data_IF_679485035328
#
_entry.id   IF_679485035328
#
_cell.length_a   1.000
_cell.length_b   1.000
_cell.length_c   1.000
_cell.angle_alpha   90.00
_cell.angle_beta   90.00
_cell.angle_gamma   90.00
#
_symmetry.space_group_name_H-M   'P 1'
#
loop_
_entity.id
_entity.type
_entity.pdbx_description
1 polymer ?
#
# COMPACT_ATOMS: atom_id res chain seq x y z
N UNK A 1 -18.29 6.34 -19.34
CA UNK A 1 -17.09 5.33 -19.26
C UNK A 1 -16.38 6.70 -18.44
N UNK A 2 -15.80 5.80 -17.86
CA UNK A 2 -14.96 5.63 -16.68
C UNK A 2 -13.41 5.99 -17.06
N UNK A 3 -12.67 5.59 -18.26
CA UNK A 3 -11.57 5.80 -18.93
C UNK A 3 -11.10 7.11 -19.27
N UNK A 4 -12.23 7.74 -19.96
CA UNK A 4 -12.09 9.14 -21.05
C UNK A 4 -11.56 10.22 -20.28
N UNK A 5 -12.44 10.57 -18.78
CA UNK A 5 -12.04 11.61 -18.01
C UNK A 5 -10.18 11.57 -17.04
N UNK A 6 -10.24 9.93 -17.06
CA UNK A 6 -8.63 10.03 -16.27
C UNK A 6 -7.92 9.84 -16.96
N UNK A 7 -8.02 9.62 -18.54
CA UNK A 7 -7.19 9.49 -19.63
C UNK A 7 -6.91 11.23 -20.30
N UNK A 8 -7.67 11.44 -20.42
CA UNK A 8 -7.35 12.99 -20.51
C UNK A 8 -6.62 14.06 -19.81
N UNK A 9 -7.18 13.79 -18.33
CA UNK A 9 -6.18 14.44 -17.41
C UNK A 9 -4.65 13.86 -17.36
N UNK A 10 -4.23 12.53 -17.49
CA UNK A 10 -3.16 12.09 -17.40
C UNK A 10 -2.27 12.41 -18.98
N UNK A 11 -2.76 12.93 -20.22
CA UNK A 11 -2.48 12.86 -20.97
C UNK A 11 -2.02 14.41 -20.98
N UNK A 12 -2.79 15.34 -20.48
CA UNK A 12 -2.68 16.67 -20.29
C UNK A 12 -1.47 17.03 -19.43
N UNK A 13 -0.90 16.28 -18.94
CA UNK A 13 0.05 16.43 -17.65
C UNK A 13 1.28 16.05 -18.31
N UNK A 14 1.23 15.20 -20.04
CA UNK A 14 2.11 14.95 -20.72
C UNK A 14 2.37 15.97 -21.51
N UNK A 15 1.64 16.98 -21.55
CA UNK A 15 1.62 17.96 -22.94
C UNK A 15 2.29 19.20 -22.40
N UNK A 16 2.38 19.42 -21.15
CA UNK A 16 2.93 20.86 -20.55
C UNK A 16 4.66 21.36 -20.83
N UNK A 17 4.55 21.96 -21.39
CA UNK A 17 6.11 22.55 -21.93
C UNK A 17 6.31 22.99 -20.62
N UNK A 18 8.25 23.04 -20.65
CA UNK A 18 9.22 22.86 -19.49
C UNK A 18 9.50 24.27 -19.11
N UNK A 19 8.23 25.36 -19.38
CA UNK A 19 8.68 26.53 -18.78
C UNK A 19 7.92 27.16 -17.80
N UNK A 20 6.31 26.73 -16.92
CA UNK A 20 5.85 27.53 -16.29
C UNK A 20 5.42 26.52 -14.68
N UNK A 21 6.12 27.43 -13.67
CA UNK A 21 5.00 26.81 -12.45
C UNK A 21 5.01 24.77 -12.29
N UNK A 22 5.45 24.21 -12.89
CA UNK A 22 5.92 22.72 -12.42
C UNK A 22 4.87 21.78 -11.42
N UNK A 23 5.40 22.29 -10.54
CA UNK A 23 4.47 21.81 -9.15
C UNK A 23 3.26 21.56 -9.25
N UNK A 24 2.85 23.05 -9.14
CA UNK A 24 1.39 23.22 -8.99
C UNK A 24 0.49 22.43 -10.01
N UNK A 25 0.68 22.37 -10.85
CA UNK A 25 0.16 21.27 -12.05
C UNK A 25 -0.02 19.65 -11.96
N UNK A 26 1.32 19.24 -11.45
CA UNK A 26 1.35 18.01 -10.88
C UNK A 26 0.34 17.89 -9.05
N UNK A 27 0.47 18.53 -8.69
CA UNK A 27 -0.23 18.69 -7.07
C UNK A 27 -2.30 18.39 -7.65
N UNK A 28 -2.27 19.52 -8.55
CA UNK A 28 -3.68 19.24 -9.21
C UNK A 28 -4.23 18.42 -9.87
N UNK A 29 -3.08 17.69 -10.42
CA UNK A 29 -3.56 16.19 -11.25
C UNK A 29 -3.43 15.61 -10.32
N UNK A 30 -2.62 14.86 -9.20
CA UNK A 30 -2.74 14.05 -7.90
C UNK A 30 -3.93 14.20 -7.52
N UNK A 31 -4.61 15.58 -7.21
CA UNK A 31 -5.88 15.61 -6.31
C UNK A 31 -7.15 15.37 -7.09
N UNK A 32 -6.76 15.49 -8.34
CA UNK A 32 -7.99 15.22 -9.52
C UNK A 32 -8.02 13.22 -9.42
N UNK A 33 -6.19 12.94 -9.50
CA UNK A 33 -6.95 10.91 -9.54
C UNK A 33 -7.28 10.97 -8.26
N UNK A 34 -7.08 11.42 -7.57
CA UNK A 34 -7.49 11.42 -5.70
C UNK A 34 -8.68 11.23 -5.54
N UNK A 35 -9.55 12.30 -6.02
CA UNK A 35 -10.86 12.26 -6.19
C UNK A 35 -11.52 11.42 -6.90
N UNK A 36 -11.37 11.18 -8.20
CA UNK A 36 -11.65 10.47 -8.97
C UNK A 36 -11.50 8.56 -8.19
N UNK A 37 -10.86 8.52 -7.20
CA UNK A 37 -11.11 7.26 -6.42
C UNK A 37 -11.80 7.56 -5.39
N UNK A 38 -12.01 8.96 -4.74
CA UNK A 38 -12.55 8.92 -3.04
C UNK A 38 -13.70 9.18 -3.83
N UNK A 39 -14.67 9.66 -4.62
CA UNK A 39 -15.76 10.06 -5.35
C UNK A 39 -16.62 8.95 -5.85
N UNK A 40 -15.72 7.61 -5.81
CA UNK A 40 -16.35 6.36 -6.48
C UNK A 40 -17.30 6.06 -5.55
N UNK A 41 -18.57 5.28 -6.16
CA UNK A 41 -19.28 3.80 -5.36
C UNK A 41 -18.35 2.81 -5.46
N UNK A 42 -19.13 2.09 -4.09
CA UNK A 42 -18.34 0.67 -4.04
C UNK A 42 -18.77 -0.43 -4.89
N UNK A 43 -19.22 -0.05 -6.10
CA UNK A 43 -19.55 -0.88 -7.11
C UNK A 43 -18.53 -0.44 -8.30
N UNK A 44 -17.75 0.36 -8.18
CA UNK A 44 -17.19 1.45 -9.14
C UNK A 44 -16.00 1.09 -8.24
N UNK A 45 -15.69 1.21 -7.20
CA UNK A 45 -14.06 1.02 -6.66
C UNK A 45 -13.37 0.13 -7.55
N UNK A 46 -13.24 -1.32 -7.35
CA UNK A 46 -12.48 -1.70 -8.15
C UNK A 46 -12.00 -2.21 -9.58
N UNK A 47 -13.21 -0.71 -10.29
CA UNK A 47 -12.78 -0.78 -11.91
C UNK A 47 -12.00 0.17 -12.03
N UNK A 48 -11.97 1.47 -10.97
CA UNK A 48 -11.47 2.38 -10.73
C UNK A 48 -9.89 2.50 -11.02
N UNK A 49 -9.70 0.93 -9.58
CA UNK A 49 -8.15 0.77 -9.54
C UNK A 49 -7.72 0.44 -10.68
N UNK A 50 -8.53 -0.88 -11.06
CA UNK A 50 -8.00 -1.54 -12.61
C UNK A 50 -7.71 -0.34 -13.48
N UNK A 51 -8.18 0.38 -13.99
CA UNK A 51 -8.04 1.21 -14.66
C UNK A 51 -6.27 2.47 -14.44
N UNK A 52 -6.29 2.45 -13.07
CA UNK A 52 -5.62 3.33 -12.31
C UNK A 52 -3.81 2.62 -12.64
N UNK A 53 -4.20 1.80 -12.51
CA UNK A 53 -2.92 0.27 -12.91
C UNK A 53 -2.99 0.24 -14.10
N UNK A 54 -3.54 0.08 -15.19
CA UNK A 54 -3.34 -0.24 -16.42
C UNK A 54 -2.64 0.83 -16.69
N UNK A 55 -2.88 2.04 -16.74
CA UNK A 55 -2.48 3.53 -16.55
C UNK A 55 -0.94 3.60 -16.58
N UNK A 56 -0.76 3.08 -14.87
CA UNK A 56 0.49 2.95 -14.32
C UNK A 56 1.44 1.95 -15.50
N UNK A 57 1.05 0.68 -15.86
CA UNK A 57 1.52 -0.14 -16.80
C UNK A 57 1.67 0.66 -17.99
N UNK A 58 0.67 1.09 -18.50
CA UNK A 58 0.81 1.82 -19.43
C UNK A 58 2.12 3.19 -19.84
N UNK A 59 2.53 3.82 -18.55
CA UNK A 59 3.16 4.78 -18.07
C UNK A 59 4.95 3.93 -18.17
N UNK A 60 4.83 2.89 -17.77
CA UNK A 60 6.43 1.95 -17.09
C UNK A 60 6.25 1.62 -18.28
N UNK A 61 5.72 1.12 -19.74
CA UNK A 61 5.90 0.39 -20.92
C UNK A 61 6.67 1.60 -21.67
N UNK A 62 5.99 2.89 -21.69
CA UNK A 62 6.31 3.99 -22.17
C UNK A 62 7.89 4.32 -21.68
N UNK A 63 7.92 4.80 -20.45
CA UNK A 63 9.19 4.71 -20.31
C UNK A 63 10.30 3.81 -20.72
N UNK A 64 9.93 2.79 -20.51
CA UNK A 64 11.23 1.60 -20.86
C UNK A 64 11.43 1.89 -22.47
N UNK A 65 10.33 1.53 -23.10
CA UNK A 65 10.28 2.02 -24.63
C UNK A 65 11.44 3.03 -25.02
N UNK A 66 11.36 4.03 -24.06
CA UNK A 66 12.03 5.19 -24.58
C UNK A 66 13.20 5.32 -24.20
N UNK A 67 13.61 5.01 -22.86
CA UNK A 67 15.00 4.90 -22.46
C UNK A 67 16.17 3.82 -23.66
N UNK A 68 15.41 3.48 -24.47
CA UNK A 68 16.11 2.69 -25.32
C UNK A 68 16.73 4.03 -26.82
N UNK A 69 16.07 5.50 -26.73
CA UNK A 69 16.57 6.45 -27.42
C UNK A 69 16.72 7.75 -26.67
N UNK A 70 15.82 8.00 -25.40
CA UNK A 70 16.06 9.38 -24.64
C UNK A 70 15.96 9.25 -23.02
N UNK A 71 16.71 9.40 -22.14
CA UNK A 71 16.07 9.31 -20.55
C UNK A 71 14.62 9.98 -20.67
N UNK A 72 14.09 9.19 -19.53
CA UNK A 72 12.61 9.66 -19.23
C UNK A 72 12.79 11.32 -19.36
N UNK A 73 11.86 12.01 -19.51
CA UNK A 73 11.70 13.13 -18.74
C UNK A 73 10.82 13.23 -17.64
N UNK A 74 11.52 14.48 -17.09
CA UNK A 74 10.93 14.50 -15.09
C UNK A 74 9.32 14.25 -14.60
N UNK A 75 8.47 14.59 -16.04
CA UNK A 75 6.82 14.31 -15.73
C UNK A 75 6.47 13.02 -15.97
N UNK A 76 7.24 12.06 -16.61
CA UNK A 76 7.15 10.87 -16.69
C UNK A 76 7.40 10.46 -15.96
N UNK A 77 8.18 10.45 -14.76
CA UNK A 77 9.00 9.70 -13.72
C UNK A 77 8.42 10.42 -12.37
N UNK A 78 7.59 11.66 -12.20
CA UNK A 78 7.13 11.76 -11.45
C UNK A 78 5.07 11.72 -11.47
N UNK A 79 4.75 11.39 -12.87
CA UNK A 79 3.85 10.78 -13.50
C UNK A 79 3.52 8.63 -12.72
N UNK A 80 4.59 8.59 -13.05
CA UNK A 80 4.89 7.26 -12.61
C UNK A 80 5.10 6.89 -11.03
N UNK A 81 5.38 7.66 -10.51
CA UNK A 81 5.31 7.79 -8.79
C UNK A 81 4.14 8.07 -8.28
N UNK A 82 3.95 9.17 -8.67
CA UNK A 82 1.89 9.43 -7.98
C UNK A 82 1.14 8.01 -8.55
N UNK A 83 1.13 7.76 -9.70
CA UNK A 83 0.30 6.86 -10.01
C UNK A 83 0.28 5.44 -9.28
N UNK A 84 1.59 4.98 -8.78
CA UNK A 84 2.47 3.43 -7.71
C UNK A 84 1.85 4.00 -6.99
N UNK A 85 1.96 5.56 -5.68
CA UNK A 85 1.93 5.61 -4.80
C UNK A 85 0.50 5.49 -4.37
N UNK A 86 -0.41 6.38 -5.07
CA UNK A 86 -1.86 6.53 -5.17
C UNK A 86 -2.15 4.69 -5.51
N UNK A 87 -2.73 4.04 -6.57
CA UNK A 87 -2.72 3.14 -6.35
C UNK A 87 -2.51 1.88 -5.41
N UNK A 88 -1.39 1.80 -4.60
CA UNK A 88 -0.96 0.85 -3.68
C UNK A 88 -1.26 1.69 -2.56
N UNK A 89 -1.50 3.01 -2.08
CA UNK A 89 -2.01 3.41 -0.66
C UNK A 89 -4.04 2.94 -0.98
N UNK A 90 -4.45 2.76 -2.29
CA UNK A 90 -5.80 2.89 -1.94
C UNK A 90 -6.48 1.29 -2.60
N UNK A 91 -5.47 0.51 -2.90
CA UNK A 91 -5.80 -0.58 -3.05
C UNK A 91 -5.82 -2.07 -2.09
N UNK A 92 -4.89 -1.04 -0.58
CA UNK A 92 -5.12 -1.42 0.35
C UNK A 92 -7.01 -2.08 1.30
N UNK A 93 -7.69 -0.74 0.96
CA UNK A 93 -9.08 -0.98 1.21
C UNK A 93 -9.88 -2.19 0.39
N UNK A 94 -9.35 -2.52 -0.87
CA UNK A 94 -9.86 -3.31 -1.85
C UNK A 94 -10.35 -4.35 -1.07
N UNK A 95 -9.49 -5.30 0.05
CA UNK A 95 -10.29 -6.70 0.50
C UNK A 95 -11.58 -6.02 1.52
N UNK A 96 -11.54 -4.51 1.98
CA UNK A 96 -12.49 -4.36 3.06
C UNK A 96 -14.19 -4.07 1.80
N UNK A 97 -13.94 -3.21 1.07
CA UNK A 97 -14.52 -3.33 0.01
C UNK A 97 -15.44 -4.36 -0.95
N UNK A 98 -14.61 -5.38 -1.24
CA UNK A 98 -15.07 -7.07 -0.98
C UNK A 98 -15.26 -7.70 -0.40
N UNK A 99 -15.15 -7.39 0.73
CA UNK A 99 -15.93 -8.17 1.81
C UNK A 99 -17.25 -7.78 2.13
N UNK A 100 -17.51 -6.26 2.30
CA UNK A 100 -18.87 -5.68 2.10
C UNK A 100 -19.82 -6.13 0.82
N UNK A 101 -19.25 -6.50 -0.01
CA UNK A 101 -20.27 -6.23 -1.19
C UNK A 101 -20.60 -7.85 -0.89
N UNK A 102 -19.40 -8.85 -0.87
CA UNK A 102 -19.74 -10.50 -0.43
C UNK A 102 -20.99 -10.82 0.43
N UNK A 103 -21.06 -9.65 1.92
CA UNK A 103 -21.68 -9.86 2.82
C UNK A 103 -23.14 -9.74 2.44
N UNK A 104 -22.99 -7.95 1.91
CA UNK A 104 -24.38 -7.80 1.39
C UNK A 104 -25.10 -8.44 0.04
N UNK A 105 -24.19 -8.89 -0.66
CA UNK A 105 -24.65 -9.76 -2.08
C UNK A 105 -25.84 -10.98 -1.13
N UNK A 106 -24.62 -11.99 -0.25
CA UNK A 106 -25.04 -13.41 0.58
C UNK A 106 -26.43 -12.78 1.29
N UNK A 107 -26.77 -11.49 1.67
CA UNK A 107 -28.31 -11.28 2.04
C UNK A 107 -29.31 -11.37 1.03
N UNK A 108 -28.90 -10.66 -0.07
CA UNK A 108 -29.94 -10.64 -0.88
C UNK A 108 -30.05 -11.80 -2.07
N UNK A 109 -29.13 -12.51 -2.08
CA UNK A 109 -29.26 -13.86 -2.23
C UNK A 109 -30.19 -14.84 -1.05
N UNK A 110 -30.15 -14.62 0.31
CA UNK A 110 -31.28 -15.33 0.84
C UNK A 110 -32.46 -15.13 0.47
N UNK A 111 -32.84 -13.78 0.29
CA UNK A 111 -34.08 -13.19 0.28
C UNK A 111 -35.16 -13.44 -1.33
N UNK A 112 -33.89 -13.47 -2.26
CA UNK A 112 -34.18 -13.93 -3.39
C UNK A 112 -34.28 -16.00 -3.35
N UNK A 113 -33.65 -16.47 -2.81
CA UNK A 113 -33.95 -17.48 -2.58
C UNK A 113 -35.76 -18.20 -1.87
N UNK A 114 -35.67 -17.37 -0.71
CA UNK A 114 -37.11 -17.29 -0.39
C UNK A 114 -38.30 -16.86 -1.27
N UNK A 115 -38.08 -15.59 -2.23
CA UNK A 115 -39.00 -15.50 -2.96
C UNK A 115 -38.95 -16.63 -4.34
N UNK A 116 -37.83 -17.27 -4.59
CA UNK A 116 -37.76 -18.35 -5.20
C UNK A 116 -39.05 -19.42 -4.95
N UNK A 117 -38.64 -20.01 -4.02
CA UNK A 117 -39.25 -21.25 -3.29
C UNK A 117 -40.95 -20.90 -2.94
N UNK A 118 -41.10 -19.68 -2.64
CA UNK A 118 -42.49 -18.97 -2.99
C UNK A 118 -42.95 -19.37 -4.59
N UNK A 119 -42.60 -18.70 -5.35
CA UNK A 119 -43.01 -18.96 -6.31
C UNK A 119 -42.95 -20.74 -7.06
N UNK A 120 -42.49 -21.06 -6.41
CA UNK A 120 -42.06 -22.83 -7.11
C UNK A 120 -43.95 -23.62 -6.30
N UNK A 121 -44.06 -23.33 -5.44
CA UNK A 121 -45.42 -23.57 -4.64
C UNK A 121 -46.25 -23.29 -5.59
N UNK A 122 -46.44 -22.58 -6.53
CA UNK A 122 -47.76 -22.02 -7.24
C UNK A 122 -48.09 -22.56 -8.55
N UNK A 123 -48.84 -23.93 -7.82
CA UNK A 123 -48.78 -25.25 -8.91
C UNK A 123 -49.90 -25.35 -10.24
N UNK A 124 -50.89 -24.45 -9.81
CA UNK A 124 -52.20 -24.10 -10.54
C UNK A 124 -52.41 -23.07 -11.64
N UNK A 125 -52.98 -22.82 -12.96
CA UNK A 125 -53.09 -21.97 -13.70
C UNK A 125 -54.51 -21.20 -13.48
N UNK A 126 -54.41 -20.58 -12.60
CA UNK A 126 -55.41 -19.52 -12.15
C UNK A 126 -55.49 -18.57 -12.59
N UNK A 127 -56.11 -17.37 -12.34
CA UNK A 127 -56.27 -15.95 -12.26
C UNK A 127 -55.38 -15.58 -11.10
N UNK A 128 -55.18 -15.80 -10.05
CA UNK A 128 -54.40 -16.22 -8.91
C UNK A 128 -53.27 -15.94 -9.44
N UNK A 129 -52.24 -16.58 -10.06
CA UNK A 129 -50.96 -17.22 -10.54
C UNK A 129 -50.66 -16.04 -11.44
N UNK A 130 -51.37 -15.35 -12.23
CA UNK A 130 -50.89 -13.77 -12.51
C UNK A 130 -51.17 -12.75 -11.92
N UNK A 131 -51.76 -12.51 -11.12
CA UNK A 131 -51.90 -11.91 -9.71
C UNK A 131 -50.16 -12.12 -9.03
N UNK A 132 -50.20 -13.44 -8.43
CA UNK A 132 -48.97 -13.87 -7.84
C UNK A 132 -47.73 -13.89 -8.57
N UNK A 133 -47.99 -13.97 -9.47
CA UNK A 133 -46.63 -13.62 -10.40
C UNK A 133 -46.52 -11.99 -10.87
N UNK A 134 -46.91 -11.38 -11.01
CA UNK A 134 -46.72 -9.53 -10.92
C UNK A 134 -46.73 -9.33 -9.30
N UNK A 135 -46.88 -9.58 -8.23
CA UNK A 135 -46.05 -9.52 -6.74
C UNK A 135 -44.83 -10.12 -6.94
N UNK A 136 -44.40 -11.06 -7.31
CA UNK A 136 -43.27 -11.73 -7.50
C UNK A 136 -41.84 -10.75 -8.62
N UNK A 137 -42.73 -10.42 -9.20
CA UNK A 137 -41.96 -9.28 -9.94
C UNK A 137 -41.65 -8.33 -9.61
N UNK A 138 -42.81 -7.69 -8.70
CA UNK A 138 -42.57 -6.08 -7.91
C UNK A 138 -41.82 -6.49 -6.98
N UNK A 139 -41.69 -7.45 -6.48
CA UNK A 139 -40.71 -8.16 -5.16
C UNK A 139 -38.93 -8.31 -5.58
N UNK A 140 -38.70 -8.74 -6.70
CA UNK A 140 -37.75 -8.96 -7.35
C UNK A 140 -37.14 -7.72 -7.88
N UNK A 141 -37.80 -6.91 -8.50
CA UNK A 141 -37.80 -5.07 -8.79
C UNK A 141 -37.10 -4.45 -7.15
N UNK A 142 -37.99 -4.84 -6.27
CA UNK A 142 -37.29 -4.06 -5.12
C UNK A 142 -35.88 -4.83 -4.51
N UNK A 143 -35.63 -5.92 -4.50
CA UNK A 143 -34.31 -6.58 -4.04
C UNK A 143 -33.25 -6.16 -5.14
N UNK A 144 -33.48 -5.68 -6.68
CA UNK A 144 -32.66 -5.64 -7.56
C UNK A 144 -32.20 -3.74 -7.12
N UNK A 145 -33.50 -3.24 -7.09
CA UNK A 145 -33.01 -1.44 -6.58
C UNK A 145 -32.67 -1.64 -4.91
N UNK A 146 -32.82 -2.41 -4.23
CA UNK A 146 -31.70 -2.62 -2.68
C UNK A 146 -30.20 -3.16 -3.32
N UNK A 147 -29.74 -4.08 -3.90
CA UNK A 147 -29.01 -4.08 -4.49
C UNK A 147 -28.05 -3.24 -5.05
N UNK A 148 -28.69 -2.35 -6.09
CA UNK A 148 -28.20 -1.17 -6.59
C UNK A 148 -28.08 -0.15 -5.59
N UNK A 149 -29.01 0.08 -4.93
CA UNK A 149 -28.55 1.22 -3.96
C UNK A 149 -27.62 1.07 -2.89
N UNK A 150 -27.16 -0.16 -2.67
CA UNK A 150 -25.92 -0.45 -1.75
C UNK A 150 -24.74 -0.50 -2.35
N UNK A 151 -24.69 -1.11 -4.30
CA UNK A 151 -23.61 -0.38 -5.26
C UNK A 151 -23.24 0.87 -5.11
N UNK A 152 -24.22 1.70 -5.09
CA UNK A 152 -24.26 3.09 -5.50
C UNK A 152 -23.60 3.74 -4.07
N UNK A 153 -23.24 2.94 -2.71
CA UNK A 153 -22.87 3.30 -1.72
C UNK A 153 -21.73 3.98 -2.06
N UNK A 154 -21.24 5.17 -1.39
CA UNK A 154 -20.12 5.98 -1.41
C UNK A 154 -19.26 5.18 -0.89
N UNK A 155 -17.31 5.57 -1.48
CA UNK A 155 -16.62 4.36 -1.01
C UNK A 155 -16.14 4.83 0.57
N UNK A 156 -16.41 6.67 0.78
CA UNK A 156 -15.65 7.36 1.61
C UNK A 156 -16.56 6.81 3.10
N UNK A 157 -18.00 6.25 2.93
CA UNK A 157 -19.33 5.77 3.57
C UNK A 157 -18.62 4.23 4.35
N UNK A 158 -18.31 3.92 3.43
CA UNK A 158 -18.01 2.02 3.74
C UNK A 158 -16.62 2.25 4.46
N UNK A 159 -15.60 3.07 4.37
CA UNK A 159 -14.70 2.95 4.68
C UNK A 159 -14.86 3.72 6.46
N UNK A 160 -15.34 4.43 6.17
CA UNK A 160 -15.83 4.83 8.11
C UNK A 160 -16.93 3.72 8.83
N UNK A 161 -17.60 3.16 8.43
CA UNK A 161 -17.78 2.25 8.50
C UNK A 161 -17.16 0.49 9.23
N UNK A 162 -16.05 0.95 8.80
CA UNK A 162 -15.53 -0.62 8.60
C UNK A 162 -14.06 -0.38 9.50
N UNK A 163 -13.94 1.27 9.66
CA UNK A 163 -12.49 2.02 10.37
C UNK A 163 -13.23 1.83 11.28
N UNK A 164 -14.45 2.10 12.19
CA UNK A 164 -14.51 1.89 13.57
C UNK A 164 -13.98 0.52 14.11
N UNK A 165 -14.16 -0.72 13.70
CA UNK A 165 -13.34 -1.90 13.56
C UNK A 165 -12.27 -1.97 13.68
N UNK A 166 -11.50 -1.67 12.70
CA UNK A 166 -9.89 -2.08 12.38
C UNK A 166 -8.80 -0.83 13.05
N UNK A 167 -8.83 0.21 13.31
CA UNK A 167 -8.39 1.22 14.00
C UNK A 167 -8.38 1.11 15.39
N UNK A 168 -9.55 0.13 16.33
CA UNK A 168 -9.19 0.34 18.09
C UNK A 168 -8.69 -1.62 17.91
N UNK A 169 -8.58 -2.30 17.01
CA UNK A 169 -8.30 -3.73 17.37
C UNK A 169 -6.73 -3.65 16.74
N UNK A 170 -6.06 -3.20 17.60
CA UNK A 170 -4.66 -3.07 17.99
C UNK A 170 -4.30 -4.59 19.09
N UNK A 171 -5.21 -5.75 19.00
CA UNK A 171 -4.99 -6.78 19.50
C UNK A 171 -3.71 -7.40 19.34
N UNK A 172 -2.84 -6.96 18.35
CA UNK A 172 -1.76 -7.19 18.10
C UNK A 172 -0.96 -7.51 18.70
N UNK A 173 -0.80 -7.17 19.35
CA UNK A 173 0.58 -6.85 20.42
C UNK A 173 0.06 -7.28 22.37
N UNK A 174 -0.45 -8.32 22.67
CA UNK A 174 -0.36 -8.35 24.37
C UNK A 174 0.71 -8.27 24.82
N UNK A 175 0.58 -8.23 26.14
CA UNK A 175 2.04 -7.20 26.89
C UNK A 175 2.85 -8.65 26.93
N UNK A 176 2.72 -9.76 27.10
CA UNK A 176 3.33 -11.24 27.09
C UNK A 176 3.93 -11.40 25.48
N UNK A 177 3.22 -11.30 24.89
CA UNK A 177 4.36 -11.22 23.30
C UNK A 177 5.04 -10.39 22.78
N UNK A 178 4.87 -9.07 23.33
CA UNK A 178 6.05 -7.98 23.22
C UNK A 178 7.35 -7.95 22.62
N UNK A 179 8.30 -8.71 23.89
CA UNK A 179 9.39 -8.93 24.22
C UNK A 179 9.69 -9.61 22.94
N UNK A 180 9.14 -10.38 23.56
CA UNK A 180 9.12 -11.86 22.31
C UNK A 180 9.26 -11.83 20.80
N UNK A 181 8.83 -10.33 20.02
CA UNK A 181 8.58 -9.97 19.17
C UNK A 181 10.04 -9.10 18.57
N UNK A 182 10.37 -8.52 19.16
CA UNK A 182 11.57 -7.16 18.98
C UNK A 182 12.53 -8.88 18.75
N UNK A 183 12.73 -9.57 19.97
CA UNK A 183 13.99 -10.29 19.92
C UNK A 183 13.62 -11.28 18.53
N UNK A 184 12.40 -11.68 18.77
CA UNK A 184 12.47 -12.62 17.31
C UNK A 184 12.60 -11.99 15.66
N UNK A 185 12.43 -10.32 16.22
CA UNK A 185 12.78 -10.16 14.84
C UNK A 185 14.01 -9.40 14.77
N UNK A 186 15.08 -9.14 15.65
CA UNK A 186 16.33 -8.64 15.99
C UNK A 186 17.01 -10.14 15.07
N UNK A 187 16.56 -11.22 15.30
CA UNK A 187 16.86 -12.39 14.86
C UNK A 187 16.60 -12.88 13.48
N UNK A 188 15.88 -12.44 13.48
CA UNK A 188 15.15 -12.18 11.83
C UNK A 188 16.23 -11.38 10.90
N UNK A 189 15.91 -10.41 11.53
CA UNK A 189 17.07 -8.94 10.56
C UNK A 189 18.47 -9.40 10.74
N UNK A 190 18.96 -10.17 11.36
CA UNK A 190 20.81 -10.91 11.81
C UNK A 190 20.62 -12.00 10.98
N UNK A 191 19.72 -13.11 10.86
CA UNK A 191 19.82 -13.63 9.57
C UNK A 191 20.13 -13.12 8.48
N UNK A 192 18.78 -12.44 8.08
CA UNK A 192 18.59 -11.57 6.70
C UNK A 192 19.69 -10.84 6.57
N UNK A 193 20.20 -10.43 7.36
CA UNK A 193 21.80 -9.37 6.93
C UNK A 193 23.26 -10.28 6.60
N UNK A 194 22.91 -11.53 7.50
CA UNK A 194 23.95 -12.68 7.35
C UNK A 194 23.63 -13.71 5.95
N UNK A 195 22.69 -13.82 5.66
CA UNK A 195 22.49 -14.36 4.07
C UNK A 195 22.63 -13.33 3.09
N UNK A 196 22.61 -12.31 3.24
CA UNK A 196 23.02 -10.47 2.33
C UNK A 196 24.53 -10.89 1.73
N UNK A 197 24.55 -11.13 3.38
CA UNK A 197 26.44 -11.23 3.25
C UNK A 197 27.21 -12.80 2.58
N UNK A 198 26.06 -13.41 2.45
CA UNK A 198 26.84 -15.40 2.09
C UNK A 198 26.35 -15.02 0.41
N UNK A 199 25.19 -14.01 0.36
CA UNK A 199 25.23 -13.95 -1.49
C UNK A 199 26.43 -13.13 -1.83
N UNK A 200 26.75 -11.81 -1.06
CA UNK A 200 27.52 -11.12 -1.86
C UNK A 200 28.85 -11.81 -1.89
N UNK A 201 29.24 -12.87 -0.66
CA UNK A 201 30.83 -13.57 -0.84
C UNK A 201 30.59 -14.65 -2.29
N UNK A 202 29.54 -14.92 -2.48
CA UNK A 202 29.33 -15.99 -3.65
C UNK A 202 29.12 -15.04 -5.28
N UNK A 203 29.08 -13.95 -5.39
CA UNK A 203 29.13 -13.20 -6.29
C UNK A 203 30.06 -13.02 -6.54
N UNK A 204 30.93 -12.42 -5.19
CA UNK A 204 32.45 -12.53 -5.40
C UNK A 204 33.53 -13.37 -5.83
N UNK A 205 33.36 -14.10 -5.21
CA UNK A 205 33.43 -15.42 -6.10
C UNK A 205 33.91 -16.05 -7.45
N UNK A 206 31.92 -15.93 -7.61
CA UNK A 206 31.87 -16.17 -9.35
C UNK A 206 32.40 -14.47 -9.93
N UNK A 207 32.83 -13.92 -9.43
CA UNK A 207 33.87 -12.78 -10.58
C UNK A 207 35.20 -12.94 -10.54
N UNK A 208 35.72 -13.73 -9.38
CA UNK A 208 36.65 -14.16 -8.84
C UNK A 208 37.36 -15.14 -10.02
N UNK A 209 36.39 -16.11 -10.52
CA UNK A 209 36.34 -16.96 -11.01
C UNK A 209 36.40 -16.75 -12.44
N UNK A 210 35.58 -16.00 -12.64
CA UNK A 210 35.87 -15.22 -14.13
C UNK A 210 36.46 -14.29 -14.52
N UNK A 211 37.27 -13.81 -13.54
CA UNK A 211 38.50 -12.92 -13.86
C UNK A 211 39.71 -13.85 -14.23
N UNK A 212 39.97 -15.06 -13.42
CA UNK A 212 41.35 -15.96 -13.61
C UNK A 212 41.17 -16.78 -15.27
N UNK A 213 39.85 -16.64 -15.57
CA UNK A 213 39.05 -17.45 -17.17
C UNK A 213 39.36 -16.55 -18.32
N UNK A 214 39.62 -15.13 -17.66
CA UNK A 214 40.18 -13.86 -19.11
C UNK A 214 41.61 -14.07 -19.04
N UNK A 215 42.16 -14.55 -19.34
CA UNK A 215 43.63 -14.09 -20.27
C UNK A 215 43.62 -13.60 -21.52
N UNK A 216 43.72 -12.06 -21.20
CA UNK A 216 44.29 -11.13 -22.34
C UNK A 216 43.06 -10.15 -22.80
N UNK A 217 42.15 -9.87 -21.94
CA UNK A 217 41.22 -8.73 -22.09
C UNK A 217 40.78 -8.00 -21.15
N UNK A 218 41.87 -6.87 -21.45
CA UNK A 218 42.20 -5.38 -20.56
C UNK A 218 41.73 -4.54 -19.97
N UNK A 219 39.95 -4.59 -21.34
CA UNK A 219 38.94 -3.66 -20.37
C UNK A 219 37.98 -4.73 -19.66
N UNK A 220 38.20 -5.76 -19.48
CA UNK A 220 37.15 -6.60 -18.94
C UNK A 220 37.71 -6.94 -17.74
N UNK A 221 39.00 -7.07 -17.43
CA UNK A 221 39.57 -7.14 -16.55
C UNK A 221 39.82 -5.75 -15.33
N UNK A 222 39.71 -4.50 -16.26
CA UNK A 222 39.64 -3.66 -15.28
C UNK A 222 38.11 -3.22 -15.13
N UNK A 223 37.17 -3.70 -15.65
CA UNK A 223 35.86 -3.83 -15.19
C UNK A 223 35.46 -4.35 -13.69
N UNK A 224 36.08 -5.44 -14.15
CA UNK A 224 36.09 -6.52 -12.92
C UNK A 224 36.64 -5.78 -11.18
N UNK A 225 38.14 -5.10 -11.52
CA UNK A 225 38.60 -4.29 -10.64
C UNK A 225 37.66 -3.50 -9.73
N UNK A 226 37.50 -2.40 -10.39
CA UNK A 226 36.54 -1.29 -10.54
C UNK A 226 35.39 -2.01 -9.75
N UNK A 227 34.12 -2.39 -10.31
CA UNK A 227 33.42 -3.09 -9.49
C UNK A 227 33.69 -3.92 -8.32
N UNK A 228 34.89 -4.56 -8.34
CA UNK A 228 35.12 -5.44 -6.98
C UNK A 228 36.04 -4.29 -5.88
N UNK A 229 35.93 -3.01 -5.96
CA UNK A 229 36.63 -2.20 -4.98
C UNK A 229 34.94 -1.26 -4.72
N UNK A 230 34.12 -1.39 -5.91
CA UNK A 230 33.07 -0.69 -5.66
C UNK A 230 32.47 -1.59 -3.95
N UNK A 231 32.09 -2.87 -4.52
CA UNK A 231 31.92 -3.63 -3.92
C UNK A 231 32.88 -3.74 -2.12
N UNK A 232 33.98 -3.85 -2.13
CA UNK A 232 35.27 -3.73 -0.82
C UNK A 232 35.03 -2.44 -0.44
N UNK A 233 34.59 -1.03 -1.39
CA UNK A 233 34.23 -0.12 -0.26
C UNK A 233 32.76 -0.18 0.57
N UNK A 234 32.19 -0.88 -0.12
CA UNK A 234 30.31 -1.16 0.61
C UNK A 234 30.93 -2.02 1.90
N UNK A 235 32.21 -2.30 2.12
CA UNK A 235 32.80 -3.45 3.49
C UNK A 235 32.68 -3.11 4.84
N UNK A 236 33.80 -1.65 4.33
CA UNK A 236 33.53 -0.44 5.27
C UNK A 236 32.90 -0.01 5.72
N UNK A 237 31.83 0.50 5.15
CA UNK A 237 30.40 1.63 5.53
C UNK A 237 29.60 0.71 5.89
N UNK A 238 29.45 -1.13 5.53
CA UNK A 238 28.59 -1.80 6.14
C UNK A 238 28.79 -2.12 7.60
N UNK A 239 29.99 -2.38 7.97
CA UNK A 239 30.85 -2.91 9.27
C UNK A 239 30.62 -2.15 10.33
N UNK A 240 30.17 -0.24 10.01
CA UNK A 240 29.26 0.54 10.74
C UNK A 240 28.25 0.59 10.55
N UNK A 241 27.58 -0.06 9.95
CA UNK A 241 26.03 -0.05 9.56
C UNK A 241 25.26 -1.11 10.33
N UNK A 242 26.16 -2.16 10.77
CA UNK A 242 25.55 -3.21 12.01
C UNK A 242 25.84 -2.89 12.97
N UNK A 243 26.66 -1.91 13.43
CA UNK A 243 26.58 -1.75 14.98
C UNK A 243 25.07 -0.50 15.35
N UNK A 244 25.18 0.70 14.17
CA UNK A 244 24.56 1.72 14.11
C UNK A 244 23.29 0.89 14.50
N UNK A 245 23.26 -0.11 13.41
CA UNK A 245 21.94 -0.69 12.89
C UNK A 245 21.12 -1.19 14.31
N UNK A 246 22.27 -1.97 15.47
CA UNK A 246 20.82 -2.45 16.52
C UNK A 246 21.02 -1.38 17.41
N UNK A 247 21.60 0.39 17.69
CA UNK A 247 21.48 1.02 18.42
C UNK A 247 20.11 1.81 17.70
N UNK A 248 19.97 1.95 16.72
CA UNK A 248 18.76 2.27 15.65
C UNK A 248 17.48 1.64 16.59
N UNK A 249 17.79 0.04 16.19
CA UNK A 249 16.57 -0.94 16.48
C UNK A 249 16.08 -0.83 18.04
N UNK A 250 17.05 -0.59 19.04
CA UNK A 250 16.71 -0.57 20.08
C UNK A 250 16.22 0.88 20.51
N UNK A 251 16.38 2.05 19.53
CA UNK A 251 15.77 3.47 19.97
C UNK A 251 14.36 3.20 19.19
N UNK A 252 13.96 2.62 18.32
CA UNK A 252 13.09 2.25 17.71
C UNK A 252 11.87 1.61 18.67
N UNK A 253 12.56 0.23 19.50
CA UNK A 253 12.00 -0.53 20.56
C UNK A 253 11.78 0.26 21.62
N UNK A 254 12.26 1.70 22.07
CA UNK A 254 12.02 2.47 22.91
C UNK A 254 11.12 3.30 22.72
N UNK A 255 10.91 3.62 21.79
CA UNK A 255 9.88 4.71 21.05
C UNK A 255 8.31 3.53 21.05
N UNK A 256 8.76 2.58 20.69
CA UNK A 256 7.47 1.89 21.18
C UNK A 256 7.13 1.56 22.09
N UNK A 257 7.31 1.13 23.28
CA UNK A 257 7.60 1.06 24.22
C UNK A 257 6.55 2.11 24.83
N UNK A 258 7.21 3.52 25.02
CA UNK A 258 7.38 4.44 25.20
C UNK A 258 5.50 5.16 24.87
N UNK A 259 5.79 4.96 23.62
CA UNK A 259 4.36 5.10 22.89
C UNK A 259 3.11 4.14 23.24
N UNK A 260 3.41 3.02 23.76
CA UNK A 260 2.13 2.04 24.41
C UNK A 260 1.84 2.46 25.70
N UNK A 261 3.11 2.94 26.47
CA UNK A 261 2.92 2.98 27.73
C UNK A 261 2.40 4.64 28.00
N UNK A 262 2.40 5.16 27.03
CA UNK A 262 1.84 6.64 27.08
C UNK A 262 -0.02 6.25 26.50
N UNK A 263 0.00 5.05 25.33
CA UNK A 263 -1.25 4.95 25.45
C UNK A 263 -2.15 4.24 26.31
N UNK A 264 -1.97 3.78 27.10
CA UNK A 264 -2.37 3.06 28.59
C UNK A 264 -2.20 3.89 29.52
N UNK A 265 -1.98 5.27 29.82
CA UNK A 265 -2.30 5.98 30.38
C UNK A 265 -3.13 6.74 30.34
N UNK A 266 -3.40 7.06 28.86
CA UNK A 266 -4.27 7.86 28.07
C UNK A 266 -5.34 7.23 28.24
N UNK A 267 -5.67 5.68 28.39
CA UNK A 267 -7.21 5.28 28.36
C UNK A 267 -7.69 4.88 30.64
N UNK A 268 -6.70 5.59 31.02
CA UNK A 268 -6.81 5.63 32.42
C UNK A 268 -7.45 7.68 32.63
N UNK A 269 -8.71 7.13 33.07
CA UNK A 269 -9.25 8.81 32.90
C UNK A 269 -8.84 9.80 34.17
N UNK A 270 -8.13 9.30 35.05
CA UNK A 270 -7.85 9.79 36.45
C UNK A 270 -7.12 11.25 36.24
N UNK A 271 -6.10 11.19 35.46
CA UNK A 271 -5.19 12.61 35.63
C UNK A 271 -4.12 12.88 34.26
N UNK A 272 -4.96 13.73 33.94
CA UNK A 272 -4.50 15.39 32.91
C UNK A 272 -3.03 15.36 32.87
N UNK A 273 -2.71 15.56 34.35
CA UNK A 273 -1.32 15.57 34.27
C UNK A 273 -0.14 14.85 33.75
N UNK A 274 -0.03 13.32 34.38
CA UNK A 274 0.53 12.49 34.00
C UNK A 274 0.14 12.11 32.47
N UNK A 275 -1.18 12.19 31.39
CA UNK A 275 -1.24 12.18 30.17
C UNK A 275 -0.21 12.93 29.50
N UNK A 276 0.19 14.59 29.60
CA UNK A 276 0.71 15.46 29.19
C UNK A 276 1.80 15.23 29.87
N UNK A 277 2.55 14.75 30.96
CA UNK A 277 3.92 14.48 30.81
C UNK A 277 4.51 13.30 30.32
N UNK A 278 3.72 12.52 30.09
CA UNK A 278 3.90 10.74 29.49
C UNK A 278 3.73 11.20 27.56
N UNK A 279 3.10 11.86 27.27
CA UNK A 279 3.50 12.99 26.16
C UNK A 279 4.62 13.30 26.05
N UNK A 280 4.49 14.51 26.60
CA UNK A 280 5.72 15.17 26.41
C UNK A 280 7.23 14.31 25.88
N UNK A 281 7.29 13.50 27.15
CA UNK A 281 8.58 12.44 27.44
C UNK A 281 8.64 12.16 26.02
N UNK A 282 7.28 11.07 25.57
CA UNK A 282 7.44 10.66 24.30
C UNK A 282 8.29 11.92 22.89
N UNK A 283 7.65 12.94 22.72
CA UNK A 283 8.10 13.64 21.98
C UNK A 283 9.37 13.81 21.97
N UNK A 284 10.00 14.03 23.58
CA UNK A 284 11.25 14.95 23.91
C UNK A 284 12.61 13.19 23.06
N UNK A 285 11.86 11.66 23.25
CA UNK A 285 12.44 10.65 23.05
C UNK A 285 12.32 10.84 21.48
N UNK A 286 11.34 10.94 20.94
CA UNK A 286 11.84 11.39 19.41
C UNK A 286 12.08 12.46 18.87
N UNK A 287 12.12 13.53 19.21
CA UNK A 287 13.26 14.47 19.55
C UNK A 287 14.95 14.10 19.26
N UNK A 288 14.90 13.09 20.52
CA UNK A 288 16.71 12.77 20.98
C UNK A 288 16.82 11.44 19.69
N UNK A 289 16.22 10.99 19.56
CA UNK A 289 16.46 10.05 18.56
C UNK A 289 16.31 10.32 16.89
N UNK A 290 16.38 12.18 16.81
CA UNK A 290 16.83 12.48 15.49
C UNK A 290 15.95 12.72 14.51
N UNK A 291 14.54 12.94 14.79
CA UNK A 291 12.86 13.16 14.48
C UNK A 291 12.90 14.69 14.43
N UNK A 292 13.64 15.60 14.13
CA UNK A 292 13.26 17.18 14.44
C UNK A 292 11.52 17.47 14.98
N UNK A 293 11.08 17.99 15.76
CA UNK A 293 10.29 18.80 16.16
C UNK A 293 9.72 19.82 14.54
N UNK A 294 8.66 19.07 13.55
CA UNK A 294 8.73 19.91 12.24
C UNK A 294 8.44 21.14 12.57
N UNK A 295 9.53 21.84 11.79
CA UNK A 295 9.46 23.26 11.20
C UNK A 295 8.27 23.27 10.01
N UNK A 296 7.27 24.08 10.61
CA UNK A 296 6.23 24.15 9.93
C UNK A 296 6.01 23.63 8.39
N UNK A 297 5.95 22.93 7.93
CA UNK A 297 5.57 22.49 6.36
C UNK A 297 4.54 22.81 6.24
N UNK A 298 4.42 23.52 5.01
CA UNK A 298 3.41 24.95 4.56
C UNK A 298 1.96 23.81 4.45
N UNK A 299 1.13 24.37 4.71
CA UNK A 299 -0.10 23.51 4.26
C UNK A 299 -0.56 23.01 3.54
N UNK A 300 0.48 23.39 1.89
CA UNK A 300 0.11 22.75 1.43
C UNK A 300 0.57 21.95 0.75
N UNK A 301 1.99 21.26 1.40
CA UNK A 301 3.03 20.26 1.27
C UNK A 301 2.45 18.74 1.87
N UNK A 302 1.09 18.98 2.11
CA UNK A 302 0.54 17.63 2.95
C UNK A 302 0.39 16.36 1.78
N UNK A 303 1.12 16.26 0.95
CA UNK A 303 1.10 14.75 -0.04
C UNK A 303 2.52 14.62 -0.50
N UNK A 304 3.33 15.37 -0.10
CA UNK A 304 4.75 15.53 -1.07
C UNK A 304 5.35 13.87 -1.28
N UNK A 305 4.61 13.09 -0.24
CA UNK A 305 4.71 11.56 -0.30
C UNK A 305 3.94 10.70 -1.45
N UNK A 306 3.34 11.16 -2.34
CA UNK A 306 2.33 10.84 -3.48
C UNK A 306 4.09 10.57 -4.71
N UNK A 307 4.94 11.45 -4.45
CA UNK A 307 6.39 11.88 -5.02
C UNK A 307 7.39 10.96 -4.60
N UNK A 308 7.15 10.32 -3.34
CA UNK A 308 8.64 9.19 -3.27
C UNK A 308 8.43 7.76 -3.96
N UNK A 309 10.10 7.78 -3.84
CA UNK A 309 9.97 6.05 -4.83
C UNK A 309 10.67 5.42 -4.00
N UNK A 310 9.93 4.20 -3.80
CA UNK A 310 9.77 2.85 -2.79
C UNK A 310 10.59 1.65 -3.54
N UNK A 311 10.11 1.19 -4.11
CA UNK A 311 10.71 -0.11 -5.13
C UNK A 311 10.70 0.26 -6.59
N UNK A 312 9.71 0.95 -6.90
CA UNK A 312 9.76 1.00 -8.48
C UNK A 312 9.31 -0.14 -9.03
N UNK A 313 8.72 -1.07 -8.73
CA UNK A 313 8.54 -2.61 -9.33
C UNK A 313 6.97 -2.23 -9.35
N UNK A 314 6.21 -2.34 -10.19
CA UNK A 314 4.26 -2.74 -10.16
C UNK A 314 4.53 -4.43 -9.56
N UNK A 315 5.07 -5.35 -9.97
CA UNK A 315 4.69 -6.57 -9.23
C UNK A 315 4.32 -6.22 -7.41
N UNK A 316 5.09 -5.88 -7.17
CA UNK A 316 5.15 -5.46 -5.21
C UNK A 316 3.47 -4.51 -5.16
N UNK A 317 3.03 -4.10 -6.28
CA UNK A 317 1.75 -3.34 -5.72
C UNK A 317 0.89 -4.25 -5.80
N UNK A 318 0.86 -5.21 -6.33
CA UNK A 318 -0.29 -6.80 -6.53
C UNK A 318 -0.42 -7.64 -5.16
N UNK A 319 -1.47 -7.33 -4.49
CA UNK A 319 -2.10 -7.93 -3.08
C UNK A 319 -2.18 -9.24 -3.63
N UNK A 320 -1.60 -10.59 -3.63
CA UNK A 320 -1.64 -11.93 -3.35
C UNK A 320 -3.33 -12.22 -3.20
N UNK A 321 -3.83 -11.66 -2.36
CA UNK A 321 -5.34 -11.90 -2.35
C UNK A 321 -6.76 -11.40 -2.89
N UNK A 322 -5.99 -10.28 -3.66
CA UNK A 322 -6.96 -9.50 -4.52
C UNK A 322 -6.54 -10.03 -6.32
N UNK A 323 -8.44 -10.46 -6.74
CA UNK A 323 -8.69 -11.04 -7.86
C UNK A 323 -8.11 -9.85 -8.84
N UNK A 324 -6.80 -9.56 -9.12
CA UNK A 324 -6.17 -8.50 -9.66
C UNK A 324 -5.13 -9.82 -11.10
N UNK A 325 -5.24 -11.03 -10.27
CA UNK A 325 -4.75 -11.99 -11.43
C UNK A 325 -5.96 -12.16 -12.25
N UNK A 326 -5.95 -12.20 -13.57
CA UNK A 326 -6.64 -12.25 -14.42
C UNK A 326 -7.13 -13.74 -14.57
N UNK A 327 -8.33 -13.79 -15.13
CA UNK A 327 -8.98 -15.28 -15.49
C UNK A 327 -7.82 -16.20 -16.49
N UNK A 328 -6.95 -15.74 -16.78
CA UNK A 328 -5.88 -16.41 -17.70
C UNK A 328 -5.39 -17.70 -17.14
N UNK A 329 -5.24 -18.06 -15.90
CA UNK A 329 -4.67 -19.43 -16.03
C UNK A 329 -5.69 -20.44 -15.69
N UNK A 330 -6.43 -20.52 -17.13
CA UNK A 330 -7.07 -21.97 -17.60
C UNK A 330 -5.98 -22.11 -18.40
N UNK A 331 -5.45 -23.44 -18.18
CA UNK A 331 -5.03 -24.58 -19.08
C UNK A 331 -3.91 -23.78 -20.28
N UNK A 332 -2.35 -23.66 -20.04
CA UNK A 332 -1.22 -24.30 -20.74
C UNK A 332 -0.72 -24.99 -19.88
N UNK A 333 -0.72 -26.38 -20.13
CA UNK A 333 -0.04 -27.22 -19.80
C UNK A 333 1.13 -27.30 -18.63
N UNK A 334 1.30 -28.26 -18.30
CA UNK A 334 2.23 -28.76 -17.25
C UNK A 334 3.69 -28.70 -18.07
N UNK A 335 5.08 -28.19 -17.61
CA UNK A 335 6.54 -28.63 -17.81
C UNK A 335 6.80 -27.58 -17.91
N UNK A 336 7.12 -26.32 -16.58
CA UNK A 336 8.87 -26.13 -16.69
C UNK A 336 9.04 -25.72 -15.22
N UNK A 337 9.49 -26.99 -14.20
CA UNK A 337 10.07 -26.86 -13.21
C UNK A 337 11.43 -26.37 -13.79
N UNK A 338 11.49 -24.57 -13.24
CA UNK A 338 12.83 -24.04 -13.07
C UNK A 338 13.09 -23.86 -11.40
N UNK A 339 14.12 -24.53 -11.03
CA UNK A 339 14.18 -24.22 -9.51
C UNK A 339 14.57 -22.89 -8.95
N UNK A 340 14.36 -22.13 -9.53
CA UNK A 340 14.39 -20.82 -8.94
C UNK A 340 13.86 -20.08 -7.50
N UNK A 341 14.07 -21.07 -6.36
CA UNK A 341 12.60 -20.90 -5.31
C UNK A 341 13.97 -19.40 -4.62
N UNK A 342 14.79 -18.96 -4.62
CA UNK A 342 15.31 -18.05 -4.07
C UNK A 342 14.69 -16.39 -3.92
N UNK A 343 14.53 -16.13 -5.54
CA UNK A 343 14.02 -14.66 -6.04
C UNK A 343 11.89 -14.51 -5.64
N UNK A 344 11.14 -15.67 -6.11
CA UNK A 344 9.78 -15.68 -5.25
C UNK A 344 10.18 -15.67 -3.92
N UNK A 345 10.87 -15.75 -2.94
CA UNK A 345 10.58 -15.08 -1.28
C UNK A 345 11.27 -13.72 -0.96
N UNK A 346 12.18 -13.34 -1.86
CA UNK A 346 12.25 -12.04 -1.87
C UNK A 346 11.60 -10.86 -2.09
N UNK A 347 10.81 -11.38 -3.39
CA UNK A 347 9.54 -10.55 -4.15
C UNK A 347 8.77 -10.64 -2.88
N UNK A 348 7.84 -11.99 -2.05
CA UNK A 348 6.57 -12.05 -0.93
C UNK A 348 7.38 -11.21 -0.14
N UNK A 349 9.00 -10.61 0.34
CA UNK A 349 9.32 -10.25 1.38
C UNK A 349 8.88 -8.56 1.21
N UNK A 350 9.23 -8.36 0.30
CA UNK A 350 8.79 -6.53 -0.35
C UNK A 350 7.03 -6.67 -0.91
N UNK A 351 6.86 -6.87 -1.40
CA UNK A 351 4.83 -7.05 -1.23
C UNK A 351 4.35 -7.04 0.12
N UNK A 352 5.50 -7.58 1.11
CA UNK A 352 4.78 -7.25 2.84
C UNK A 352 5.26 -6.03 3.42
N UNK A 353 6.62 -5.19 2.71
CA UNK A 353 6.93 -4.27 3.35
C UNK A 353 6.28 -3.51 2.73
N UNK A 354 5.93 -3.27 1.48
CA UNK A 354 4.87 -2.00 0.65
C UNK A 354 3.76 -2.27 1.38
N UNK A 355 2.94 -3.27 1.56
CA UNK A 355 1.73 -3.37 2.33
C UNK A 355 2.20 -2.52 3.50
N UNK A 356 2.96 -2.69 4.91
CA UNK A 356 3.12 -2.02 5.98
C UNK A 356 3.23 -0.62 5.64
N UNK A 357 4.36 -0.20 4.34
CA UNK A 357 3.94 1.24 4.22
C UNK A 357 3.11 1.84 3.98
N UNK A 358 2.36 1.59 3.32
CA UNK A 358 1.03 2.07 3.45
C UNK A 358 0.02 1.90 4.30
N UNK A 359 -0.07 1.19 4.95
CA UNK A 359 -0.77 0.97 6.45
C UNK A 359 0.23 2.35 7.06
N UNK A 360 1.44 2.25 7.36
CA UNK A 360 1.91 3.58 7.91
C UNK A 360 1.34 4.90 7.71
N UNK A 361 1.38 4.89 6.07
CA UNK A 361 0.66 6.08 5.69
C UNK A 361 -0.29 6.83 5.70
N UNK A 362 -1.54 5.66 6.24
CA UNK A 362 -2.95 5.58 6.45
C UNK A 362 -2.69 6.38 8.12
N UNK A 363 -1.97 5.86 9.23
CA UNK A 363 -1.50 6.24 10.15
C UNK A 363 -1.79 7.55 10.30
N UNK A 364 -0.17 7.73 9.47
CA UNK A 364 -0.27 9.12 9.76
C UNK A 364 -1.04 10.11 9.39
N UNK A 365 -1.56 9.70 8.58
CA UNK A 365 -2.70 10.81 8.05
C UNK A 365 -3.99 11.08 8.69
N UNK A 366 -4.36 9.99 9.37
CA UNK A 366 -5.40 9.74 10.42
C UNK A 366 -4.90 10.62 11.72
N UNK A 367 -3.28 10.72 11.93
CA UNK A 367 -3.03 11.49 12.90
C UNK A 367 -2.93 12.79 12.44
N UNK A 368 -2.79 13.05 11.41
CA UNK A 368 -2.74 14.58 10.66
C UNK A 368 -4.25 14.98 10.33
N UNK A 369 -4.98 14.25 10.65
CA UNK A 369 -6.55 14.97 10.66
C UNK A 369 -7.00 14.97 12.24
N UNK A 370 -6.32 14.03 13.11
CA UNK A 370 -6.56 14.23 14.48
C UNK A 370 -6.19 15.57 15.26
N UNK A 371 -4.99 15.80 14.78
CA UNK A 371 -4.24 16.88 14.71
C UNK A 371 -4.83 18.25 14.35
N UNK A 372 -5.35 18.05 13.20
CA UNK A 372 -6.47 19.54 13.24
C UNK A 372 -7.61 19.96 14.23
N UNK A 373 -7.88 19.05 15.05
CA UNK A 373 -8.88 18.69 16.17
C UNK A 373 -8.09 18.66 17.35
N UNK A 374 -7.51 19.04 17.62
CA UNK A 374 -6.46 18.34 18.96
C UNK A 374 -8.06 18.25 20.00
N UNK A 375 -7.39 16.83 21.30
CA UNK A 375 -8.26 16.42 22.28
C UNK A 375 -7.98 17.96 23.63
N UNK A 376 -9.34 18.02 24.44
CA UNK A 376 -8.58 19.32 24.99
C UNK A 376 -7.63 19.14 26.22
N UNK A 377 -7.21 18.33 26.60
CA UNK A 377 -6.06 17.55 26.99
C UNK A 377 -4.57 17.95 26.30
N UNK A 378 -4.30 18.53 24.78
CA UNK A 378 -3.69 18.95 23.93
C UNK A 378 -3.03 19.69 24.11
N UNK A 379 -2.02 20.79 24.07
CA UNK A 379 -2.00 21.63 23.61
C UNK A 379 -1.45 22.23 22.27
N UNK A 380 -2.01 23.50 21.64
CA UNK A 380 -1.19 23.64 20.68
C UNK A 380 0.22 23.95 20.54
N UNK A 381 0.96 24.00 21.82
CA UNK A 381 2.48 24.00 21.80
C UNK A 381 3.15 22.79 21.73
N UNK A 382 2.20 21.80 22.50
CA UNK A 382 2.88 20.63 22.31
C UNK A 382 3.03 19.58 20.93
#
# INVERSE_FOLDING_TARGET
MLWFPLYSLLLSNRVCDEQTETRTSDQATVQSVEDYIQTSSIGEFRKRLQLLYAFLGQNHISAFLKNNSSPPCRMEQSTFLFLYNIFGYYVQFLPIVLKYIDASRKEILIELKELVKLCRWEHDKSYSSIENLKKSRQKLKKLIQKYTDILQESFQNVLHKGSISNASDLPLFSDENRLVWFENCSMALDNAFQNLQLKKTSAYDVLFLQQKNVEGNTEKLAFCAEFGSILRSCDSQHTLYLEGWKDAWHTVENIYIKAVDSGNVWKDDKHGQRKRRTLSDLLDLLRSSGLPPNKSTDKDQRKDWWFLELSGDMQCLLLENSRFASPSSLEIDAKVKDNDVPEESSLTEWKAAIEHYFKSVMSVLLLQETCQNPHKDITLEQ
#
